data_IF_155594326597
#
_entry.id   IF_155594326597
#
_cell.length_a   1.000
_cell.length_b   1.000
_cell.length_c   1.000
_cell.angle_alpha   90.00
_cell.angle_beta   90.00
_cell.angle_gamma   90.00
#
_symmetry.space_group_name_H-M   'P 1'
#
loop_
_entity.id
_entity.type
_entity.pdbx_description
1 polymer ?
#
# COMPACT_ATOMS: atom_id res chain seq x y z
N UNK A 1 -20.17 -11.17 35.16
CA UNK A 1 -21.69 -12.40 34.68
C UNK A 1 -21.31 -12.14 33.47
N UNK A 2 -20.94 -13.89 32.98
CA UNK A 2 -20.84 -14.09 31.45
C UNK A 2 -21.93 -15.32 31.85
N UNK A 3 -23.09 -15.28 30.99
CA UNK A 3 -23.85 -16.12 31.19
C UNK A 3 -23.55 -17.52 30.00
N UNK A 4 -23.30 -18.51 30.18
CA UNK A 4 -22.83 -19.33 29.23
C UNK A 4 -24.43 -20.06 28.73
N UNK A 5 -24.47 -19.50 27.44
CA UNK A 5 -25.47 -20.53 26.68
C UNK A 5 -25.19 -21.81 25.87
N UNK A 6 -25.18 -23.06 26.90
CA UNK A 6 -25.04 -24.46 26.10
C UNK A 6 -26.51 -24.68 25.28
N UNK A 7 -26.43 -24.12 23.84
CA UNK A 7 -27.61 -25.06 23.01
C UNK A 7 -27.03 -25.84 22.47
N UNK A 8 -27.88 -26.66 22.69
CA UNK A 8 -28.51 -28.29 22.30
C UNK A 8 -27.77 -28.02 20.04
N UNK A 9 -26.73 -29.14 19.77
CA UNK A 9 -26.51 -29.30 18.12
C UNK A 9 -27.27 -30.07 18.20
N UNK A 10 -27.93 -29.68 16.75
CA UNK A 10 -28.74 -30.70 15.93
C UNK A 10 -28.07 -31.67 15.20
N UNK A 11 -28.41 -32.80 14.99
CA UNK A 11 -28.09 -34.25 14.48
C UNK A 11 -27.99 -33.50 12.60
N UNK A 12 -26.56 -33.42 12.41
CA UNK A 12 -26.62 -33.63 11.32
C UNK A 12 -26.85 -35.07 10.55
N UNK A 13 -28.25 -35.20 9.57
CA UNK A 13 -27.99 -36.09 8.73
C UNK A 13 -27.11 -35.95 7.57
N UNK A 14 -26.61 -36.82 6.99
CA UNK A 14 -25.45 -36.99 6.56
C UNK A 14 -25.98 -37.18 4.62
N UNK A 15 -26.47 -35.98 4.15
CA UNK A 15 -27.01 -36.25 2.30
C UNK A 15 -25.59 -35.97 1.53
N UNK A 16 -24.89 -37.24 1.50
CA UNK A 16 -24.12 -37.25 0.71
C UNK A 16 -24.52 -37.27 -0.94
N UNK A 17 -24.79 -36.89 -1.45
CA UNK A 17 -24.42 -36.29 -2.89
C UNK A 17 -24.02 -35.01 -3.16
N UNK A 18 -23.02 -34.41 -2.86
CA UNK A 18 -22.33 -33.24 -3.51
C UNK A 18 -21.98 -32.88 -4.59
N UNK A 19 -22.70 -33.35 -5.49
CA UNK A 19 -22.36 -33.38 -7.29
C UNK A 19 -21.38 -31.92 -6.96
N UNK A 20 -20.21 -32.31 -7.37
CA UNK A 20 -19.18 -31.30 -7.41
C UNK A 20 -19.35 -30.13 -8.60
N UNK A 21 -20.27 -28.56 -8.47
CA UNK A 21 -20.95 -27.93 -9.01
C UNK A 21 -19.50 -27.45 -10.04
N UNK A 22 -19.27 -27.90 -11.48
CA UNK A 22 -18.52 -27.17 -12.55
C UNK A 22 -18.80 -26.07 -11.85
N UNK A 23 -17.47 -24.70 -12.08
CA UNK A 23 -17.42 -23.86 -11.78
C UNK A 23 -18.19 -22.92 -12.96
N UNK A 24 -19.00 -21.77 -12.83
CA UNK A 24 -19.98 -21.20 -14.24
C UNK A 24 -18.78 -20.47 -14.72
N UNK A 25 -18.40 -20.48 -15.73
CA UNK A 25 -17.41 -19.64 -16.32
C UNK A 25 -18.28 -18.63 -16.66
N UNK A 26 -17.32 -17.03 -16.63
CA UNK A 26 -18.12 -16.09 -16.50
C UNK A 26 -16.86 -14.94 -17.00
N UNK A 27 -17.25 -14.03 -17.74
CA UNK A 27 -16.49 -12.57 -17.94
C UNK A 27 -16.47 -11.41 -17.25
N UNK A 28 -15.40 -11.18 -16.06
CA UNK A 28 -14.60 -10.61 -15.26
C UNK A 28 -14.34 -9.36 -15.20
N UNK A 29 -14.45 -8.68 -16.97
CA UNK A 29 -14.02 -7.90 -17.43
C UNK A 29 -14.11 -6.19 -15.92
N UNK A 30 -15.66 -6.55 -16.26
CA UNK A 30 -16.55 -4.97 -16.15
C UNK A 30 -15.74 -5.07 -14.34
N UNK A 31 -15.88 -6.54 -13.38
CA UNK A 31 -15.51 -6.23 -11.98
C UNK A 31 -14.08 -6.05 -12.05
N UNK A 32 -13.31 -6.60 -12.76
CA UNK A 32 -12.13 -6.22 -12.51
C UNK A 32 -11.70 -5.03 -13.07
N UNK A 33 -12.63 -4.20 -13.97
CA UNK A 33 -12.32 -2.60 -14.04
C UNK A 33 -13.01 -1.86 -12.91
N UNK A 34 -13.86 -2.95 -12.14
CA UNK A 34 -14.42 -1.67 -10.86
C UNK A 34 -13.57 -1.79 -9.90
N UNK A 35 -12.84 -2.82 -9.59
CA UNK A 35 -11.81 -2.87 -8.66
C UNK A 35 -10.45 -2.04 -8.76
N UNK A 36 -9.98 -2.01 -10.21
CA UNK A 36 -9.14 -0.77 -9.97
C UNK A 36 -9.59 0.43 -10.24
N UNK A 37 -10.69 0.78 -10.28
CA UNK A 37 -11.54 1.85 -9.80
C UNK A 37 -11.56 2.33 -8.51
N UNK A 38 -11.97 1.24 -7.81
CA UNK A 38 -11.76 1.37 -6.34
C UNK A 38 -10.60 1.99 -5.55
N UNK A 39 -9.16 1.70 -6.19
CA UNK A 39 -8.14 2.09 -6.20
C UNK A 39 -7.64 3.05 -6.39
N UNK A 40 -7.68 3.33 -7.80
CA UNK A 40 -7.80 4.71 -8.68
C UNK A 40 -8.04 6.10 -8.21
N UNK A 41 -9.30 5.86 -7.78
CA UNK A 41 -10.06 7.19 -7.41
C UNK A 41 -9.37 7.50 -6.18
N UNK A 42 -9.28 6.95 -5.20
CA UNK A 42 -8.75 6.88 -3.78
C UNK A 42 -7.43 7.76 -4.13
N UNK A 43 -6.60 7.15 -4.91
CA UNK A 43 -5.12 7.33 -5.03
C UNK A 43 -4.64 8.48 -5.26
N UNK A 44 -5.67 8.82 -6.65
CA UNK A 44 -5.73 9.97 -7.37
C UNK A 44 -5.92 11.81 -6.24
N UNK A 45 -6.87 11.33 -5.06
CA UNK A 45 -7.34 12.12 -4.11
C UNK A 45 -5.93 12.16 -2.91
N UNK A 46 -5.43 10.92 -2.79
CA UNK A 46 -4.27 11.31 -2.01
C UNK A 46 -2.81 11.68 -2.84
N UNK A 47 -2.79 11.15 -3.88
CA UNK A 47 -1.59 12.05 -4.28
C UNK A 47 -1.64 13.69 -4.33
N UNK A 48 -2.95 14.14 -5.12
CA UNK A 48 -3.00 15.43 -5.05
C UNK A 48 -2.90 16.15 -3.42
N UNK A 49 -3.79 15.45 -2.54
CA UNK A 49 -3.21 16.38 -1.24
C UNK A 49 -1.91 15.89 -0.85
N UNK A 50 -1.15 14.69 -1.06
CA UNK A 50 0.32 14.75 -0.77
C UNK A 50 1.01 15.71 -1.12
N UNK A 51 0.91 15.77 -2.70
CA UNK A 51 1.71 17.14 -3.48
C UNK A 51 1.31 18.40 -2.65
N UNK A 52 0.13 18.61 -2.57
CA UNK A 52 -0.10 20.14 -1.65
C UNK A 52 0.48 20.49 -0.77
N UNK A 53 0.64 19.35 0.40
CA UNK A 53 1.18 19.09 1.69
C UNK A 53 2.97 18.70 1.88
N UNK A 54 3.22 18.33 0.79
CA UNK A 54 5.18 18.09 0.71
C UNK A 54 5.52 19.19 0.38
N UNK A 55 5.27 20.57 0.47
CA UNK A 55 5.83 21.25 -0.29
C UNK A 55 5.47 22.61 0.56
N UNK A 56 4.05 22.31 1.22
CA UNK A 56 3.79 23.83 2.30
C UNK A 56 4.80 23.86 3.28
N UNK A 57 5.55 23.16 3.47
CA UNK A 57 6.61 23.26 5.03
C UNK A 57 8.05 23.74 5.10
N UNK A 58 8.12 24.73 4.96
CA UNK A 58 9.25 25.70 4.70
C UNK A 58 10.47 24.63 5.98
N UNK A 59 11.88 24.63 4.61
CA UNK A 59 12.74 23.76 5.71
C UNK A 59 13.77 24.76 6.22
N UNK A 60 13.48 25.38 7.01
CA UNK A 60 14.69 26.56 7.43
C UNK A 60 15.30 26.17 8.37
N UNK A 61 16.90 25.94 7.85
CA UNK A 61 18.14 25.24 8.43
C UNK A 61 18.59 25.75 9.60
N UNK A 62 18.36 27.01 9.58
CA UNK A 62 19.00 28.04 10.11
C UNK A 62 18.73 27.84 12.13
N UNK A 63 17.12 28.06 11.58
CA UNK A 63 16.24 28.67 13.10
C UNK A 63 15.76 26.93 13.50
N UNK A 64 15.94 25.63 12.96
CA UNK A 64 15.14 24.76 13.23
C UNK A 64 16.56 23.56 14.76
N UNK A 65 16.09 23.38 15.37
CA UNK A 65 17.39 22.13 16.20
C UNK A 65 17.19 21.10 15.18
N UNK A 66 17.97 20.47 15.49
CA UNK A 66 18.38 19.27 14.83
C UNK A 66 17.40 18.15 14.86
N UNK A 67 16.63 18.00 15.57
CA UNK A 67 16.06 17.23 16.00
C UNK A 67 14.38 17.50 15.00
N UNK A 68 14.09 18.91 15.09
CA UNK A 68 12.61 19.49 14.36
C UNK A 68 13.11 19.30 12.85
N UNK A 69 14.48 19.90 12.21
CA UNK A 69 15.41 19.79 10.99
C UNK A 69 15.01 18.16 10.46
N UNK A 70 15.51 17.07 11.44
CA UNK A 70 15.19 15.69 10.83
C UNK A 70 13.61 15.34 10.80
N UNK A 71 13.04 15.88 11.59
CA UNK A 71 11.36 15.38 11.57
C UNK A 71 10.98 16.04 10.38
N UNK A 72 11.12 17.37 9.99
CA UNK A 72 10.80 18.22 8.97
C UNK A 72 10.85 17.36 7.75
N UNK A 73 12.50 16.74 7.54
CA UNK A 73 13.02 15.94 6.29
C UNK A 73 12.82 14.74 6.37
N UNK A 74 12.44 14.10 7.32
CA UNK A 74 11.48 12.64 7.41
C UNK A 74 9.84 13.26 6.80
N UNK A 75 9.39 13.89 7.38
CA UNK A 75 7.77 14.38 6.68
C UNK A 75 7.85 14.61 5.16
N UNK A 76 8.90 15.42 4.69
CA UNK A 76 8.83 15.16 3.24
C UNK A 76 9.40 14.36 2.35
N UNK A 77 10.22 13.71 3.35
CA UNK A 77 10.54 12.39 2.58
C UNK A 77 9.23 11.35 2.32
N UNK A 78 8.30 11.08 3.67
CA UNK A 78 7.17 10.19 3.64
C UNK A 78 6.13 10.57 2.67
N UNK A 79 6.12 12.09 2.38
CA UNK A 79 5.08 12.66 1.48
C UNK A 79 5.18 12.72 0.07
N UNK A 80 6.46 12.84 -0.18
CA UNK A 80 7.12 12.54 -1.41
C UNK A 80 7.32 11.22 -1.82
N UNK A 81 7.18 10.28 -0.60
CA UNK A 81 6.98 8.70 -1.42
C UNK A 81 5.61 8.28 -1.45
N UNK A 82 4.61 8.64 -0.68
CA UNK A 82 3.08 8.84 -0.73
C UNK A 82 3.12 9.05 -2.01
N UNK A 83 3.02 10.83 -2.39
CA UNK A 83 2.84 10.84 -3.62
C UNK A 83 3.38 10.31 -4.79
N UNK A 84 4.38 9.49 -5.09
CA UNK A 84 5.16 8.96 -5.82
C UNK A 84 4.42 8.02 -5.67
N UNK A 85 3.87 6.61 -4.64
CA UNK A 85 3.23 5.63 -4.53
C UNK A 85 1.99 6.15 -5.14
N UNK A 86 1.15 6.61 -4.94
CA UNK A 86 -0.27 6.96 -5.06
C UNK A 86 -0.20 7.21 -6.89
N UNK A 87 0.56 7.83 -7.50
CA UNK A 87 0.65 8.34 -8.88
C UNK A 87 0.87 7.19 -9.35
N UNK A 88 1.41 6.31 -9.28
CA UNK A 88 1.49 4.60 -9.71
C UNK A 88 0.83 3.90 -9.77
N UNK A 89 -0.20 4.16 -8.98
CA UNK A 89 -1.94 3.41 -8.53
C UNK A 89 -2.15 3.82 -9.46
N UNK A 90 -2.71 5.15 -10.36
CA UNK A 90 -3.30 6.07 -10.39
C UNK A 90 -3.09 5.54 -12.52
N UNK A 91 -1.50 5.78 -12.34
CA UNK A 91 -0.80 5.09 -14.19
C UNK A 91 -1.56 3.73 -14.24
N UNK A 92 -1.10 2.76 -13.40
CA UNK A 92 -1.19 1.19 -13.38
C UNK A 92 -2.73 0.97 -13.64
N UNK A 93 -3.55 1.51 -12.99
CA UNK A 93 -5.14 1.26 -12.82
C UNK A 93 -5.37 1.67 -14.29
N UNK A 94 -5.15 2.82 -14.67
CA UNK A 94 -5.65 3.38 -15.79
C UNK A 94 -5.11 2.30 -17.14
N UNK A 95 -3.86 2.23 -16.90
CA UNK A 95 -3.31 1.31 -18.09
C UNK A 95 -4.04 -0.33 -18.09
N UNK A 96 -4.45 -0.47 -17.05
CA UNK A 96 -5.05 -1.84 -16.98
C UNK A 96 -6.28 -1.91 -17.46
N UNK A 97 -7.31 -0.63 -16.77
CA UNK A 97 -8.79 -0.27 -17.03
C UNK A 97 -8.44 -0.18 -18.83
N UNK A 98 -7.61 0.18 -19.30
CA UNK A 98 -7.68 0.38 -21.03
C UNK A 98 -7.29 -0.84 -21.45
N UNK A 99 -6.62 -1.53 -20.59
CA UNK A 99 -6.10 -2.88 -21.61
C UNK A 99 -7.56 -3.91 -21.42
N UNK A 100 -8.32 -3.57 -20.51
CA UNK A 100 -9.67 -4.35 -20.03
C UNK A 100 -10.67 -4.26 -21.17
N UNK A 101 -10.53 -3.17 -22.24
CA UNK A 101 -11.14 -3.27 -23.32
C UNK A 101 -11.13 -4.02 -24.49
N UNK A 102 -9.99 -4.84 -24.24
CA UNK A 102 -9.46 -6.20 -25.34
C UNK A 102 -10.53 -7.07 -24.64
N UNK A 103 -10.83 -8.19 -25.56
CA UNK A 103 -11.33 -9.55 -25.51
C UNK A 103 -10.38 -10.65 -24.59
N UNK A 104 -10.89 -11.33 -23.53
CA UNK A 104 -10.59 -12.29 -22.77
C UNK A 104 -11.44 -13.37 -22.91
N UNK A 105 -10.28 -14.54 -22.14
CA UNK A 105 -11.53 -15.80 -22.13
C UNK A 105 -12.38 -15.93 -20.75
N UNK A 106 -13.40 -16.16 -20.16
CA UNK A 106 -14.13 -16.71 -19.23
C UNK A 106 -13.17 -17.17 -18.48
N UNK A 107 -13.54 -17.21 -17.35
CA UNK A 107 -12.95 -17.80 -15.83
C UNK A 107 -13.61 -18.13 -15.19
N UNK A 108 -13.42 -18.73 -13.92
CA UNK A 108 -14.23 -19.02 -12.57
C UNK A 108 -14.29 -17.86 -11.93
N UNK A 109 -13.84 -17.39 -11.57
CA UNK A 109 -13.52 -15.83 -10.42
C UNK A 109 -12.87 -15.07 -11.49
N UNK A 110 -12.91 -13.77 -10.17
CA UNK A 110 -12.04 -12.79 -10.47
C UNK A 110 -11.04 -12.28 -10.00
N UNK A 111 -10.68 -13.59 -9.57
CA UNK A 111 -9.22 -13.90 -8.44
C UNK A 111 -8.16 -14.42 -10.00
N UNK A 112 -9.14 -15.39 -10.22
CA UNK A 112 -8.46 -16.30 -11.72
C UNK A 112 -8.00 -15.67 -12.78
N UNK A 113 -8.91 -14.91 -12.71
CA UNK A 113 -9.12 -13.85 -14.15
C UNK A 113 -7.93 -12.49 -13.96
N UNK A 114 -7.58 -12.18 -12.68
CA UNK A 114 -6.50 -11.24 -12.15
C UNK A 114 -5.55 -11.95 -12.15
N UNK A 115 -5.26 -13.05 -11.84
CA UNK A 115 -3.95 -13.92 -11.80
C UNK A 115 -3.89 -14.33 -13.31
N UNK A 116 -4.36 -14.54 -13.76
CA UNK A 116 -3.76 -14.95 -15.27
C UNK A 116 -3.36 -13.47 -16.02
N UNK A 117 -4.38 -12.52 -16.26
CA UNK A 117 -4.16 -11.48 -17.09
C UNK A 117 -3.23 -10.37 -16.57
N UNK A 118 -3.36 -10.28 -15.60
CA UNK A 118 -2.99 -8.69 -14.73
C UNK A 118 -2.37 -8.56 -13.79
N UNK A 119 -1.94 -9.84 -13.17
CA UNK A 119 -1.53 -10.14 -11.61
C UNK A 119 -0.54 -9.38 -11.35
N UNK A 120 0.51 -8.62 -11.81
CA UNK A 120 1.59 -7.61 -12.31
C UNK A 120 0.56 -6.20 -11.76
N UNK A 121 -0.08 -6.20 -12.38
CA UNK A 121 -1.01 -4.94 -12.69
C UNK A 121 -1.78 -4.63 -10.96
N UNK A 122 -2.32 -5.85 -10.88
CA UNK A 122 -3.39 -6.02 -9.88
C UNK A 122 -2.04 -6.13 -8.96
N UNK A 123 -0.81 -6.66 -7.93
CA UNK A 123 -0.28 -6.39 -7.00
C UNK A 123 0.22 -5.33 -6.96
N UNK A 124 1.06 -4.90 -7.92
CA UNK A 124 1.48 -3.29 -7.85
C UNK A 124 0.40 -2.30 -7.28
N UNK A 125 -0.72 -2.05 -7.78
CA UNK A 125 -1.88 -1.64 -7.76
C UNK A 125 -2.14 -1.21 -6.17
N UNK A 126 -2.34 -2.85 -5.48
CA UNK A 126 -2.65 -2.88 -3.81
C UNK A 126 -1.38 -2.55 -3.11
N UNK A 127 -0.27 -3.09 -3.55
CA UNK A 127 1.07 -2.57 -2.93
C UNK A 127 1.13 -1.25 -2.87
N UNK A 128 1.32 -0.45 -3.78
CA UNK A 128 1.48 0.79 -4.12
C UNK A 128 0.48 1.84 -2.97
N UNK A 129 -0.57 1.44 -3.13
CA UNK A 129 -1.42 2.03 -2.75
C UNK A 129 -1.93 2.07 -1.22
N UNK A 130 -1.63 0.31 -0.13
CA UNK A 130 -1.04 0.32 1.15
C UNK A 130 -0.01 1.09 1.41
N UNK A 131 1.24 1.27 0.89
CA UNK A 131 2.68 1.71 0.70
C UNK A 131 2.61 3.14 1.00
N UNK A 132 1.90 3.82 -0.25
CA UNK A 132 1.39 5.04 -0.43
C UNK A 132 0.57 5.64 0.98
N UNK A 133 -0.79 4.91 0.68
CA UNK A 133 -1.57 5.19 2.03
C UNK A 133 -0.93 5.54 3.19
N UNK A 134 -0.09 3.98 3.84
CA UNK A 134 0.73 4.56 5.33
C UNK A 134 1.75 5.74 5.17
N UNK A 135 2.84 5.59 4.14
CA UNK A 135 3.17 6.91 3.92
C UNK A 135 2.55 8.46 4.57
N UNK A 136 1.67 8.42 3.95
CA UNK A 136 0.79 9.30 4.28
C UNK A 136 0.03 9.88 5.47
N UNK A 137 -0.32 8.79 6.19
CA UNK A 137 -0.81 9.30 7.56
C UNK A 137 0.25 9.49 8.25
N UNK A 138 1.06 8.18 8.45
CA UNK A 138 2.37 8.45 9.06
C UNK A 138 3.08 9.85 8.79
N UNK A 139 2.90 10.35 8.02
CA UNK A 139 3.87 11.84 7.36
C UNK A 139 2.68 12.80 8.33
N UNK A 140 0.85 12.54 8.19
CA UNK A 140 0.44 13.56 8.96
C UNK A 140 0.56 13.37 10.24
N UNK A 141 0.90 12.44 11.11
CA UNK A 141 1.72 12.48 12.53
C UNK A 141 2.36 13.02 12.75
N UNK A 142 3.62 13.08 11.81
CA UNK A 142 4.87 13.72 11.72
C UNK A 142 4.42 15.01 11.90
N UNK A 143 3.76 15.89 10.77
CA UNK A 143 3.37 17.02 11.03
C UNK A 143 2.85 17.15 11.77
N UNK A 144 1.59 17.09 12.51
CA UNK A 144 1.11 17.42 13.40
C UNK A 144 2.06 17.34 14.74
N UNK A 145 3.14 16.13 14.95
CA UNK A 145 4.22 16.84 15.84
C UNK A 145 5.16 18.03 15.64
N UNK A 146 5.26 18.32 14.37
CA UNK A 146 6.00 19.97 14.15
C UNK A 146 5.36 20.94 14.20
N UNK A 147 4.32 20.86 14.13
CA UNK A 147 3.33 21.93 14.23
C UNK A 147 2.74 22.18 15.61
N UNK A 148 2.04 21.29 16.49
CA UNK A 148 1.81 21.48 17.48
C UNK A 148 2.56 21.45 18.59
N UNK A 149 1.90 22.94 19.52
CA UNK A 149 3.05 23.51 20.64
C UNK A 149 2.70 22.60 21.45
N UNK A 150 2.31 21.99 22.18
CA UNK A 150 2.22 20.99 23.05
C UNK A 150 2.27 19.54 22.77
N UNK A 151 3.42 18.85 23.56
CA UNK A 151 4.24 17.91 22.92
C UNK A 151 3.34 16.63 23.42
N UNK A 152 2.37 16.67 24.51
CA UNK A 152 1.36 15.57 25.22
C UNK A 152 0.42 15.48 23.55
N UNK A 153 0.00 16.41 23.16
CA UNK A 153 -1.04 16.39 21.96
C UNK A 153 -0.62 16.06 20.99
N UNK A 154 0.92 16.73 20.35
CA UNK A 154 1.50 16.14 19.54
C UNK A 154 2.22 14.64 19.41
N UNK A 155 2.53 14.26 20.63
CA UNK A 155 2.72 12.44 20.68
C UNK A 155 1.44 12.09 20.93
N UNK A 156 -0.03 12.41 21.22
CA UNK A 156 -1.11 11.69 20.84
C UNK A 156 -0.99 11.65 19.47
N UNK A 157 -1.26 12.55 18.66
CA UNK A 157 -1.70 13.12 17.40
C UNK A 157 -1.01 11.54 16.55
N UNK A 158 0.69 11.48 17.04
CA UNK A 158 1.45 10.38 16.06
C UNK A 158 0.89 9.28 16.39
N UNK A 159 0.47 8.68 17.48
CA UNK A 159 0.39 7.46 18.13
C UNK A 159 -0.95 7.20 17.04
N UNK A 160 -2.13 8.03 17.74
CA UNK A 160 -3.27 7.92 16.46
C UNK A 160 -2.89 7.81 14.63
N UNK A 161 -2.27 8.22 14.80
CA UNK A 161 -2.07 8.20 12.81
C UNK A 161 -1.56 7.20 12.50
N UNK A 162 -0.53 6.42 13.34
CA UNK A 162 -0.04 5.45 13.17
C UNK A 162 -0.57 4.07 13.44
N UNK A 163 -1.36 4.05 14.51
CA UNK A 163 -2.19 3.53 15.22
C UNK A 163 -3.53 3.07 14.19
N UNK A 164 -3.84 3.91 13.53
CA UNK A 164 -5.03 3.84 12.53
C UNK A 164 -4.12 3.13 11.16
N UNK A 165 -3.48 3.83 10.77
CA UNK A 165 -2.36 2.92 9.72
C UNK A 165 -2.46 1.71 9.66
N UNK A 166 -2.02 1.00 10.76
CA UNK A 166 -1.64 -0.43 11.15
C UNK A 166 -3.10 -1.25 11.55
N UNK A 167 -4.19 -0.51 11.27
CA UNK A 167 -5.30 -0.86 11.74
C UNK A 167 -6.22 -1.44 10.28
N UNK A 168 -5.69 -0.35 9.44
CA UNK A 168 -6.43 -0.37 8.02
C UNK A 168 -5.62 -1.55 7.61
N UNK A 169 -4.51 -1.73 7.81
CA UNK A 169 -3.52 -3.04 6.85
C UNK A 169 -3.99 -3.90 7.31
N UNK A 170 -5.08 -3.78 9.21
CA UNK A 170 -4.97 -5.53 9.40
C UNK A 170 -6.54 -5.87 9.19
N UNK A 171 -7.41 -4.49 8.63
CA UNK A 171 -9.02 -5.00 7.71
C UNK A 171 -8.17 -6.16 6.56
N UNK A 172 -7.52 -4.92 5.88
CA UNK A 172 -7.69 -5.57 4.46
C UNK A 172 -7.03 -6.78 4.62
N UNK A 173 -6.10 -8.08 5.56
CA UNK A 173 -5.48 -8.92 5.68
C UNK A 173 -7.23 -9.69 6.10
N UNK A 174 -7.91 -9.09 6.74
CA UNK A 174 -8.97 -10.05 7.34
C UNK A 174 -10.04 -10.55 6.21
N UNK A 175 -10.46 -9.27 5.15
CA UNK A 175 -11.53 -9.06 4.46
C UNK A 175 -11.28 -9.80 3.18
N UNK A 176 -10.35 -10.17 2.64
CA UNK A 176 -10.38 -11.18 1.38
C UNK A 176 -9.73 -12.80 1.65
N UNK A 177 -10.60 -13.59 2.32
CA UNK A 177 -10.38 -15.29 3.21
C UNK A 177 -10.39 -16.13 1.80
N UNK A 178 -10.40 -15.55 0.37
CA UNK A 178 -11.29 -16.64 -0.32
C UNK A 178 -10.22 -16.77 -1.56
N UNK A 179 -9.18 -15.91 -2.12
CA UNK A 179 -7.77 -16.34 -3.14
C UNK A 179 -7.01 -15.58 -3.06
N UNK A 180 -6.72 -14.33 -2.14
CA UNK A 180 -6.33 -13.29 -2.23
C UNK A 180 -4.74 -13.60 -1.78
N UNK A 181 -3.33 -12.63 -1.96
CA UNK A 181 -2.28 -12.87 -1.43
C UNK A 181 -2.28 -12.00 -0.40
N UNK A 182 -2.10 -12.36 0.68
CA UNK A 182 -2.08 -11.47 1.99
C UNK A 182 -1.22 -10.14 1.85
N UNK A 183 -1.91 -8.97 2.47
CA UNK A 183 -0.65 -7.91 2.75
C UNK A 183 0.90 -7.75 2.18
N UNK A 184 0.87 -8.78 3.83
CA UNK A 184 2.29 -9.10 3.93
C UNK A 184 3.45 -9.65 3.25
N UNK A 185 2.82 -10.45 2.34
CA UNK A 185 3.12 -11.65 1.32
C UNK A 185 3.19 -10.75 -0.19
N UNK A 186 2.62 -9.13 -0.37
CA UNK A 186 2.58 -8.27 -2.17
C UNK A 186 3.92 -7.83 -2.23
N UNK A 187 4.74 -7.43 -0.88
CA UNK A 187 6.24 -6.84 -1.38
C UNK A 187 7.11 -8.04 -1.84
N UNK A 188 6.90 -9.56 -1.48
CA UNK A 188 7.77 -10.73 -2.06
C UNK A 188 7.09 -11.35 -3.45
N UNK A 189 5.77 -11.21 -3.86
CA UNK A 189 5.40 -11.16 -5.08
C UNK A 189 5.09 -10.33 -6.16
N UNK A 190 5.29 -9.27 -5.59
CA UNK A 190 6.03 -8.08 -6.29
C UNK A 190 7.13 -8.03 -7.01
N UNK A 191 7.84 -8.38 -6.05
CA UNK A 191 9.80 -8.42 -6.12
C UNK A 191 9.36 -9.41 -7.54
N UNK A 192 8.79 -10.85 -6.98
CA UNK A 192 9.20 -11.68 -8.07
C UNK A 192 8.53 -11.84 -9.07
N UNK A 193 7.13 -11.20 -9.40
CA UNK A 193 6.89 -10.52 -10.90
C UNK A 193 7.43 -9.31 -11.66
N UNK A 194 8.22 -8.68 -10.64
CA UNK A 194 8.73 -7.90 -11.60
C UNK A 194 9.96 -8.12 -11.68
N UNK A 195 10.92 -9.14 -11.25
CA UNK A 195 11.97 -10.08 -11.89
C UNK A 195 12.07 -10.84 -13.01
N UNK A 196 10.94 -11.57 -13.10
CA UNK A 196 10.47 -12.10 -14.17
C UNK A 196 9.92 -11.29 -15.03
N UNK A 197 9.29 -10.09 -15.32
CA UNK A 197 8.88 -9.37 -16.56
C UNK A 197 10.02 -8.75 -16.71
N UNK A 198 11.27 -8.20 -16.35
CA UNK A 198 12.28 -7.69 -16.34
C UNK A 198 13.16 -8.43 -17.36
N UNK A 199 13.36 -9.60 -16.90
CA UNK A 199 13.79 -10.39 -18.42
C UNK A 199 12.94 -10.63 -19.57
N UNK A 200 12.22 -10.27 -19.89
CA UNK A 200 11.12 -9.78 -21.07
C UNK A 200 11.09 -8.73 -21.64
N UNK A 201 11.50 -7.50 -20.57
CA UNK A 201 11.43 -6.07 -21.58
C UNK A 201 12.44 -5.23 -20.26
N UNK A 202 13.28 -4.81 -21.05
CA UNK A 202 13.94 -3.63 -20.72
C UNK A 202 13.62 -2.86 -20.02
N UNK A 203 12.52 -2.02 -20.06
CA UNK A 203 12.16 -0.74 -19.53
C UNK A 203 11.76 -1.19 -17.61
N UNK A 204 11.03 -2.65 -17.64
CA UNK A 204 10.85 -3.43 -16.84
C UNK A 204 12.18 -3.27 -15.68
N UNK A 205 12.95 -4.25 -16.23
CA UNK A 205 14.70 -4.07 -15.39
C UNK A 205 15.07 -2.64 -15.19
N UNK A 206 15.18 -1.97 -16.39
CA UNK A 206 15.59 -0.47 -15.39
C UNK A 206 14.93 0.26 -14.35
N UNK A 207 13.75 0.08 -14.64
CA UNK A 207 12.78 0.76 -13.24
C UNK A 207 13.03 0.11 -12.17
N UNK A 208 13.17 -1.35 -12.12
CA UNK A 208 13.73 -2.01 -11.41
C UNK A 208 15.28 -1.95 -10.72
N UNK A 209 16.18 -1.27 -11.24
CA UNK A 209 17.33 -1.15 -11.03
C UNK A 209 17.36 0.44 -10.32
N UNK A 210 16.60 1.11 -11.08
CA UNK A 210 16.49 2.34 -10.56
C UNK A 210 16.32 2.42 -8.89
N UNK A 211 14.81 1.47 -8.70
CA UNK A 211 14.09 1.54 -7.44
C UNK A 211 15.32 0.90 -6.27
N UNK A 212 16.14 -0.44 -7.01
CA UNK A 212 16.78 -0.90 -5.88
C UNK A 212 18.01 0.28 -5.53
N UNK A 213 18.62 1.02 -6.86
CA UNK A 213 19.48 1.62 -6.31
C UNK A 213 19.16 3.05 -5.59
N UNK A 214 17.58 3.50 -5.70
CA UNK A 214 17.11 4.23 -4.48
C UNK A 214 16.87 3.76 -2.96
N UNK A 215 16.40 2.58 -3.19
CA UNK A 215 16.59 1.75 -1.70
C UNK A 215 17.86 1.86 -1.59
N UNK A 216 19.16 1.43 -1.63
CA UNK A 216 20.24 1.50 -1.45
C UNK A 216 20.67 2.63 -0.94
N UNK A 217 20.96 3.59 -2.13
CA UNK A 217 20.81 5.01 -1.62
C UNK A 217 20.19 5.44 0.13
N UNK A 218 19.20 4.91 0.04
CA UNK A 218 18.71 5.32 1.18
C UNK A 218 19.32 4.99 2.63
N UNK A 219 18.92 3.55 2.31
CA UNK A 219 19.63 2.51 3.05
C UNK A 219 21.69 3.08 3.42
N UNK A 220 22.08 3.03 2.40
CA UNK A 220 23.94 3.57 2.32
C UNK A 220 23.31 5.15 3.28
N UNK A 221 22.60 5.89 3.61
CA UNK A 221 22.34 7.18 4.18
C UNK A 221 22.08 7.01 5.47
N UNK A 222 21.81 5.80 6.00
CA UNK A 222 21.48 5.80 7.36
C UNK A 222 22.40 5.94 8.07
N UNK A 223 23.76 5.56 8.47
CA UNK A 223 24.66 5.52 8.71
C UNK A 223 25.23 6.81 9.20
N UNK A 224 25.24 7.72 7.93
CA UNK A 224 25.76 8.80 8.13
C UNK A 224 24.92 9.92 8.82
N UNK A 225 23.14 9.74 8.50
CA UNK A 225 22.24 10.49 9.39
C UNK A 225 22.78 9.94 11.24
N UNK A 226 22.69 8.78 11.83
CA UNK A 226 22.85 8.42 12.68
C UNK A 226 24.55 8.54 13.53
N UNK A 227 25.41 8.88 12.41
CA UNK A 227 26.81 9.63 12.66
C UNK A 227 26.75 11.55 12.92
N UNK A 228 25.82 12.10 12.55
CA UNK A 228 25.48 13.34 12.50
C UNK A 228 24.29 13.49 13.75
N UNK A 229 23.69 12.87 14.01
CA UNK A 229 22.73 12.76 15.07
C UNK A 229 23.67 12.48 15.99
N UNK A 230 24.47 11.78 16.43
CA UNK A 230 25.50 11.72 17.41
C UNK A 230 26.08 12.52 17.51
N UNK A 231 26.70 13.21 16.79
CA UNK A 231 28.13 14.13 16.87
C UNK A 231 26.93 15.73 17.35
N UNK A 232 25.93 15.98 17.26
CA UNK A 232 24.96 17.31 17.49
C UNK A 232 24.31 16.89 19.25
N UNK A 233 24.61 15.75 19.53
CA UNK A 233 24.29 15.39 21.34
C UNK A 233 25.14 15.27 22.21
N UNK A 234 26.12 15.70 21.45
CA UNK A 234 27.72 15.59 22.29
C UNK A 234 27.39 16.97 23.10
#
# INVERSE_FOLDING_TARGET
MVAAVLAAAPSLSADSSVVAAVPELRDYTGAASALFGTYRVPGALFAGASAGAAFAMPLDDVADTFKLALCKRAYAFLMVSSLTMQMQVVLISTVAIGALANRFDEEPSLGAFLRRNFELEYVATRLNFYVGLTSFLVALGVRAWISIACPVVARAALLVSFSGALLGLAFDDNTHPQNDIAVHQLPWRYAQLLARKATSSPAYAAAAAASLLSMGYVAWAIPHVAAYARATFR
#
